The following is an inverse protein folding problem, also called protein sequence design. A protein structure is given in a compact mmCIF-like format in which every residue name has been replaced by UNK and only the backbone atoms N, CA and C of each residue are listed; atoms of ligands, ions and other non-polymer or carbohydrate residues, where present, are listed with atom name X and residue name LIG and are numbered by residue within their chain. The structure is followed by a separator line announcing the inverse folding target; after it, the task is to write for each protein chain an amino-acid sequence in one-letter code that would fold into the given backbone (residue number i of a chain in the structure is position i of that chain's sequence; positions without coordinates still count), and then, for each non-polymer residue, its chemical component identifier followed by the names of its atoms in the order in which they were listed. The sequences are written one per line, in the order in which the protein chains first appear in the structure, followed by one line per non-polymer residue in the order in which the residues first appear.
data_IF_366078193349
#
_entry.id   IF_366078193349
#
_cell.length_a   1.000
_cell.length_b   1.000
_cell.length_c   1.000
_cell.angle_alpha   90.00
_cell.angle_beta   90.00
_cell.angle_gamma   90.00
#
_symmetry.space_group_name_H-M   'P 1'
#
loop_
_entity.id
_entity.type
_entity.pdbx_description
1 polymer ?
#
# COMPACT_ATOMS: atom_id res chain seq x y z
N UNK A 1 -1.16 25.75 -27.77
CA UNK A 1 -2.40 25.20 -27.27
C UNK A 1 -3.17 25.75 -25.72
N UNK A 2 -4.25 27.46 -26.34
CA UNK A 2 -4.92 27.75 -25.19
C UNK A 2 -5.67 27.04 -24.40
N UNK A 3 -5.74 26.29 -24.08
CA UNK A 3 -6.74 25.05 -22.75
C UNK A 3 -6.16 25.61 -21.86
N UNK A 4 -7.69 26.36 -21.14
CA UNK A 4 -7.63 26.76 -19.82
C UNK A 4 -8.15 25.66 -19.32
N UNK A 5 -7.34 25.44 -18.06
CA UNK A 5 -7.50 24.30 -17.24
C UNK A 5 -7.72 24.76 -15.79
N UNK A 6 -8.84 23.70 -14.79
CA UNK A 6 -9.36 24.52 -13.55
C UNK A 6 -9.21 23.42 -12.61
N UNK A 7 -8.30 23.47 -11.87
CA UNK A 7 -8.29 22.46 -10.82
C UNK A 7 -8.71 22.59 -9.71
N UNK A 8 -9.72 21.49 -8.93
CA UNK A 8 -10.49 21.32 -7.84
C UNK A 8 -9.84 20.49 -6.93
N UNK A 9 -10.13 20.56 -5.87
CA UNK A 9 -9.43 19.76 -4.60
C UNK A 9 -10.58 19.55 -3.62
N UNK A 10 -10.77 17.84 -3.61
CA UNK A 10 -12.28 17.42 -2.93
C UNK A 10 -11.50 16.67 -2.43
N UNK A 11 -11.86 17.04 -0.74
CA UNK A 11 -11.71 15.95 0.63
C UNK A 11 -12.67 15.14 0.86
N UNK A 12 -12.57 13.92 0.56
CA UNK A 12 -13.60 12.77 0.80
C UNK A 12 -13.23 12.77 2.31
N UNK A 13 -14.62 12.21 2.50
CA UNK A 13 -14.77 12.30 4.26
C UNK A 13 -14.44 11.36 5.01
N UNK A 14 -14.00 9.76 4.38
CA UNK A 14 -13.20 9.09 4.77
C UNK A 14 -11.89 8.84 4.25
N UNK A 15 -11.27 8.05 4.88
CA UNK A 15 -9.45 7.89 4.52
C UNK A 15 -9.26 7.34 3.42
N UNK A 16 -8.61 7.44 2.84
CA UNK A 16 -8.05 6.69 1.33
C UNK A 16 -7.93 5.05 1.97
N UNK A 17 -7.62 4.82 2.85
CA UNK A 17 -7.68 3.06 3.22
C UNK A 17 -9.10 2.86 3.33
N UNK A 18 -10.05 3.16 3.36
CA UNK A 18 -11.65 3.10 3.26
C UNK A 18 -12.18 2.60 2.13
N UNK A 19 -11.76 2.07 1.15
CA UNK A 19 -12.37 1.33 -0.12
C UNK A 19 -13.57 1.14 0.44
N UNK A 20 -14.02 0.83 0.87
CA UNK A 20 -15.29 0.10 1.02
C UNK A 20 -16.55 1.21 1.02
N UNK A 21 -16.68 2.62 1.58
CA UNK A 21 -17.19 3.67 1.95
C UNK A 21 -16.84 4.68 0.68
N UNK A 22 -15.53 4.51 0.48
CA UNK A 22 -14.85 5.28 -0.80
C UNK A 22 -15.27 4.38 -1.98
N UNK A 23 -15.97 3.99 -2.69
CA UNK A 23 -16.17 2.68 -3.74
C UNK A 23 -17.57 3.85 -3.98
N UNK A 24 -18.67 3.96 -3.24
CA UNK A 24 -20.30 4.40 -3.64
C UNK A 24 -19.72 6.05 -3.98
N UNK A 25 -18.35 6.78 -3.38
CA UNK A 25 -18.10 7.60 -3.71
C UNK A 25 -17.45 8.02 -4.88
N UNK A 26 -16.54 7.04 -5.53
CA UNK A 26 -16.25 7.04 -7.07
C UNK A 26 -17.07 6.77 -7.93
N UNK A 27 -18.05 5.50 -7.43
CA UNK A 27 -19.31 5.95 -8.66
C UNK A 27 -19.84 7.18 -8.83
N UNK A 28 -20.44 7.65 -7.29
CA UNK A 28 -21.11 8.80 -7.70
C UNK A 28 -20.07 9.66 -8.96
N UNK A 29 -18.92 9.94 -8.12
CA UNK A 29 -17.95 10.78 -9.28
C UNK A 29 -17.57 10.61 -10.30
N UNK A 30 -17.53 9.50 -10.86
CA UNK A 30 -18.00 8.82 -12.52
C UNK A 30 -19.06 8.75 -13.11
N UNK A 31 -20.07 9.17 -12.54
CA UNK A 31 -21.77 9.40 -12.73
C UNK A 31 -22.38 10.79 -13.09
N UNK A 32 -21.31 11.55 -12.47
CA UNK A 32 -20.99 12.86 -12.72
C UNK A 32 -20.09 13.34 -13.75
N UNK A 33 -19.10 12.77 -14.03
CA UNK A 33 -17.86 12.92 -15.08
C UNK A 33 -18.88 12.43 -16.11
N UNK A 34 -19.53 11.27 -16.36
CA UNK A 34 -20.25 11.05 -17.31
C UNK A 34 -21.95 12.33 -18.10
N UNK A 35 -22.19 12.64 -17.02
CA UNK A 35 -23.59 13.43 -16.85
C UNK A 35 -22.99 14.76 -17.58
N UNK A 36 -21.80 15.39 -17.08
CA UNK A 36 -21.17 16.50 -17.66
C UNK A 36 -20.58 16.71 -18.98
N UNK A 37 -20.09 15.43 -19.33
CA UNK A 37 -19.38 14.91 -20.83
C UNK A 37 -20.37 14.77 -22.05
N UNK A 38 -21.61 13.80 -21.24
CA UNK A 38 -23.11 14.59 -21.98
C UNK A 38 -23.43 15.93 -22.44
N UNK A 39 -23.10 16.89 -21.30
CA UNK A 39 -23.71 17.61 -21.20
C UNK A 39 -22.79 19.02 -22.30
N UNK A 40 -21.74 18.62 -21.91
CA UNK A 40 -20.85 19.65 -22.63
C UNK A 40 -19.25 18.48 -23.19
N UNK A 41 -19.54 18.11 -24.18
CA UNK A 41 -18.95 17.62 -24.65
C UNK A 41 -17.56 18.01 -25.10
N UNK A 42 -17.45 19.47 -25.41
CA UNK A 42 -15.96 20.30 -25.36
C UNK A 42 -14.86 20.25 -24.00
N UNK A 43 -15.77 19.75 -22.92
CA UNK A 43 -14.81 20.00 -21.74
C UNK A 43 -14.49 18.41 -20.98
N UNK A 44 -13.45 18.53 -20.87
CA UNK A 44 -12.59 17.22 -20.18
C UNK A 44 -12.57 17.08 -18.94
N UNK A 45 -13.28 16.49 -18.20
CA UNK A 45 -13.08 16.12 -16.78
C UNK A 45 -12.47 14.92 -16.15
N UNK A 46 -11.03 14.67 -15.79
CA UNK A 46 -10.41 13.53 -14.89
C UNK A 46 -10.57 13.91 -13.31
N UNK A 47 -10.66 12.90 -12.83
CA UNK A 47 -10.31 13.01 -11.46
C UNK A 47 -9.17 12.18 -10.84
N UNK A 48 -8.23 12.09 -10.45
CA UNK A 48 -7.08 11.77 -9.89
C UNK A 48 -7.29 11.60 -7.88
N UNK A 49 -6.96 10.65 -7.26
CA UNK A 49 -6.65 11.12 -5.93
C UNK A 49 -6.22 9.29 -5.33
N UNK A 50 -5.29 9.32 -4.01
CA UNK A 50 -5.67 8.43 -3.21
C UNK A 50 -6.48 7.39 -2.81
N UNK A 51 -7.86 7.80 -2.48
CA UNK A 51 -9.02 7.18 -2.28
C UNK A 51 -9.30 6.77 -3.90
N UNK A 52 -8.54 6.99 -4.87
CA UNK A 52 -9.92 6.62 -6.26
C UNK A 52 -8.76 5.24 -6.58
N UNK A 53 -7.43 5.91 -6.69
CA UNK A 53 -6.60 4.73 -6.38
C UNK A 53 -6.79 3.33 -5.94
N UNK A 54 -7.15 3.49 -4.42
CA UNK A 54 -6.72 2.71 -3.26
C UNK A 54 -8.54 2.12 -3.67
N UNK A 55 -9.45 2.52 -4.36
CA UNK A 55 -11.25 1.71 -4.21
C UNK A 55 -10.35 0.24 -5.52
N UNK A 56 -9.89 1.08 -7.03
CA UNK A 56 -9.28 0.55 -8.19
C UNK A 56 -8.56 -0.88 -7.45
N UNK A 57 -7.38 -0.49 -6.70
CA UNK A 57 -6.61 -1.73 -6.74
C UNK A 57 -7.42 -2.57 -5.56
N UNK A 58 -8.00 -1.96 -4.87
CA UNK A 58 -8.80 -3.14 -3.99
C UNK A 58 -9.88 -4.08 -4.61
N UNK A 59 -10.56 -2.96 -6.06
CA UNK A 59 -11.53 -4.18 -7.30
C UNK A 59 -10.70 -4.76 -8.07
N UNK A 60 -9.78 -4.49 -8.30
CA UNK A 60 -8.36 -5.66 -8.96
C UNK A 60 -8.20 -7.16 -8.29
N UNK A 61 -7.65 -6.54 -6.94
CA UNK A 61 -7.09 -7.54 -6.11
C UNK A 61 -8.34 -8.73 -6.50
N UNK A 62 -9.57 -8.40 -5.38
CA UNK A 62 -10.39 -9.17 -5.69
C UNK A 62 -10.97 -9.70 -6.85
N UNK A 63 -10.88 -8.98 -8.05
CA UNK A 63 -11.11 -9.91 -9.52
C UNK A 63 -9.91 -10.72 -9.78
N UNK A 64 -8.72 -10.34 -9.16
CA UNK A 64 -7.42 -11.25 -9.32
C UNK A 64 -7.15 -12.66 -8.58
N UNK A 65 -7.81 -12.37 -7.43
CA UNK A 65 -8.18 -13.59 -6.46
C UNK A 65 -9.03 -14.66 -6.84
N UNK A 66 -10.18 -13.80 -7.28
CA UNK A 66 -11.27 -14.75 -8.08
C UNK A 66 -11.51 -15.46 -8.97
N UNK A 67 -10.36 -14.89 -10.48
CA UNK A 67 -9.73 -15.46 -11.23
C UNK A 67 -8.61 -16.91 -11.44
N UNK A 68 -7.79 -15.93 -10.68
CA UNK A 68 -7.07 -16.85 -9.99
C UNK A 68 -7.09 -18.15 -9.39
N UNK A 69 -8.32 -17.71 -8.51
CA UNK A 69 -8.55 -19.04 -7.89
C UNK A 69 -9.38 -19.89 -8.38
N UNK A 70 -10.69 -19.46 -9.32
CA UNK A 70 -11.18 -20.47 -10.21
C UNK A 70 -10.17 -21.07 -11.22
N UNK A 71 -9.33 -20.20 -11.86
CA UNK A 71 -8.21 -20.62 -13.32
C UNK A 71 -7.68 -21.74 -12.49
N UNK A 72 -6.89 -21.68 -11.13
CA UNK A 72 -6.31 -22.71 -10.33
C UNK A 72 -6.68 -23.95 -10.18
N UNK A 73 -7.99 -23.85 -9.59
CA UNK A 73 -8.84 -24.56 -9.13
C UNK A 73 -9.54 -25.84 -10.59
N UNK A 74 -10.09 -25.33 -11.60
CA UNK A 74 -10.17 -25.79 -12.76
C UNK A 74 -9.23 -26.45 -13.46
N UNK A 75 -7.87 -26.00 -13.27
CA UNK A 75 -6.90 -26.52 -14.07
C UNK A 75 -6.35 -28.10 -13.45
N UNK A 76 -6.33 -27.54 -12.23
CA UNK A 76 -5.89 -28.99 -10.83
C UNK A 76 -7.07 -29.79 -11.01
N UNK A 77 -7.96 -29.44 -10.93
CA UNK A 77 -9.46 -30.61 -11.69
C UNK A 77 -9.75 -31.23 -12.40
N UNK A 78 -9.27 -30.98 -13.77
CA UNK A 78 -8.55 -31.09 -15.11
C UNK A 78 -7.89 -32.46 -14.61
N UNK A 79 -6.48 -31.94 -14.57
CA UNK A 79 -5.19 -32.78 -14.11
C UNK A 79 -5.53 -34.14 -12.88
N UNK A 80 -6.35 -33.87 -12.24
CA UNK A 80 -6.66 -35.14 -11.68
C UNK A 80 -7.90 -35.54 -11.84
N UNK A 81 -8.52 -35.03 -13.11
CA UNK A 81 -9.75 -35.98 -13.44
C UNK A 81 -8.93 -37.52 -14.47
N UNK A 82 -8.14 -36.03 -14.96
CA UNK A 82 -7.32 -36.99 -16.14
C UNK A 82 -6.64 -38.23 -15.30
N UNK A 83 -5.69 -37.84 -14.23
CA UNK A 83 -4.95 -39.01 -13.67
C UNK A 83 -5.82 -40.13 -13.09
N UNK A 84 -6.91 -39.74 -12.24
CA UNK A 84 -7.78 -40.74 -11.72
C UNK A 84 -8.87 -41.09 -12.31
N UNK A 85 -8.75 -40.68 -13.26
CA UNK A 85 -10.05 -41.52 -14.75
C UNK A 85 -11.45 -41.10 -13.87
N UNK A 86 -11.28 -40.73 -12.67
CA UNK A 86 -12.77 -40.47 -12.16
C UNK A 86 -13.40 -38.69 -11.62
N UNK A 87 -14.29 -38.53 -12.50
CA UNK A 87 -14.49 -36.90 -12.05
C UNK A 87 -15.27 -36.39 -10.17
N UNK A 88 -15.49 -37.83 -9.68
CA UNK A 88 -16.04 -37.44 -8.56
C UNK A 88 -14.21 -37.37 -7.26
N UNK A 89 -13.45 -38.46 -7.57
CA UNK A 89 -12.51 -38.08 -7.00
C UNK A 89 -11.52 -37.04 -6.72
N UNK A 90 -11.50 -36.23 -7.58
CA UNK A 90 -10.88 -34.68 -7.67
C UNK A 90 -12.16 -33.84 -6.45
N UNK A 91 -13.31 -33.89 -6.50
CA UNK A 91 -14.29 -33.14 -5.79
C UNK A 91 -14.28 -33.88 -4.05
N UNK A 92 -13.99 -35.13 -3.87
CA UNK A 92 -13.79 -35.37 -2.50
C UNK A 92 -12.14 -34.88 -2.13
N UNK A 93 -11.20 -34.98 -2.98
CA UNK A 93 -10.12 -34.27 -2.31
C UNK A 93 -9.90 -33.55 -2.38
N UNK A 94 -10.87 -32.11 -2.67
CA UNK A 94 -11.03 -30.54 -2.23
C UNK A 94 -11.95 -30.28 -1.06
N UNK A 95 -12.86 -31.35 -0.76
CA UNK A 95 -13.08 -30.88 0.18
C UNK A 95 -12.87 -30.59 1.14
N UNK A 96 -11.88 -31.63 2.20
CA UNK A 96 -10.93 -31.11 3.01
C UNK A 96 -9.94 -29.36 2.83
N UNK A 97 -10.00 -29.00 1.86
CA UNK A 97 -8.83 -28.23 1.68
C UNK A 97 -10.02 -26.78 1.70
N UNK A 98 -10.92 -26.95 1.32
CA UNK A 98 -12.10 -25.87 1.55
C UNK A 98 -12.96 -26.11 2.92
N UNK A 99 -12.73 -26.57 3.40
CA UNK A 99 -13.00 -26.96 5.13
C UNK A 99 -11.95 -25.90 5.69
N UNK A 100 -11.08 -26.76 5.52
CA UNK A 100 -9.78 -26.14 6.25
C UNK A 100 -9.90 -24.41 5.76
N UNK A 101 -10.08 -23.68 4.51
CA UNK A 101 -10.44 -22.60 4.45
C UNK A 101 -11.53 -21.75 4.88
N UNK A 102 -12.19 -22.69 5.74
CA UNK A 102 -13.40 -22.27 6.32
C UNK A 102 -13.39 -21.93 7.52
N UNK A 103 -12.48 -22.96 8.19
CA UNK A 103 -11.84 -23.25 9.29
C UNK A 103 -11.20 -21.71 9.68
N UNK A 104 -10.39 -21.87 8.70
CA UNK A 104 -9.48 -20.52 8.96
C UNK A 104 -10.04 -19.03 8.97
N UNK A 105 -10.73 -19.16 7.89
CA UNK A 105 -11.62 -17.68 7.96
C UNK A 105 -12.81 -17.46 9.30
N UNK A 106 -13.33 -18.64 9.17
CA UNK A 106 -14.03 -18.83 11.10
C UNK A 106 -13.23 -18.39 12.27
N UNK A 107 -12.09 -18.69 12.57
CA UNK A 107 -11.10 -18.31 13.02
C UNK A 107 -10.92 -17.03 13.47
N UNK A 108 -10.09 -16.29 12.36
CA UNK A 108 -9.61 -15.02 12.37
C UNK A 108 -11.27 -13.71 12.20
N UNK A 109 -12.43 -13.93 11.96
CA UNK A 109 -13.32 -13.71 12.47
C UNK A 109 -13.68 -13.77 14.06
N UNK A 110 -13.68 -14.99 14.95
CA UNK A 110 -13.50 -14.34 15.83
C UNK A 110 -12.79 -14.69 16.86
N UNK A 111 -11.80 -14.07 16.35
CA UNK A 111 -10.07 -13.45 16.99
C UNK A 111 -10.28 -12.28 16.31
N UNK A 112 -9.97 -11.59 15.37
CA UNK A 112 -9.69 -10.41 14.76
C UNK A 112 -10.99 -9.55 13.96
N UNK A 113 -11.85 -9.90 13.93
CA UNK A 113 -12.73 -9.13 13.15
C UNK A 113 -12.77 -9.02 11.66
N UNK A 114 -11.74 -8.88 11.24
CA UNK A 114 -11.22 -8.60 9.37
C UNK A 114 -9.84 -9.43 9.38
N UNK A 115 -10.20 -9.63 8.15
CA UNK A 115 -8.69 -9.97 7.49
C UNK A 115 -8.61 -9.22 6.18
N UNK A 116 -7.22 -8.78 6.11
CA UNK A 116 -6.31 -8.35 4.73
C UNK A 116 -6.50 -9.11 3.48
N UNK A 117 -7.36 -7.85 1.98
CA UNK A 117 -7.58 -8.59 0.84
C UNK A 117 -6.13 -9.27 0.54
N UNK A 118 -5.19 -8.80 0.79
CA UNK A 118 -4.22 -9.30 0.16
C UNK A 118 -3.46 -10.64 0.54
N UNK A 119 -3.56 -10.79 2.29
CA UNK A 119 -3.20 -12.10 2.90
C UNK A 119 -4.20 -13.05 2.43
N UNK A 120 -5.71 -13.15 2.09
CA UNK A 120 -6.58 -13.81 1.30
C UNK A 120 -5.89 -14.13 0.10
N UNK A 121 -5.65 -12.99 -1.03
CA UNK A 121 -4.90 -13.13 -2.23
C UNK A 121 -3.83 -14.43 -1.90
N UNK A 122 -3.00 -14.35 -1.44
CA UNK A 122 -1.79 -14.98 -1.36
C UNK A 122 -2.08 -16.28 -0.36
N UNK A 123 -3.10 -16.54 0.13
CA UNK A 123 -3.85 -17.73 0.84
C UNK A 123 -4.48 -18.53 0.08
N UNK A 124 -4.93 -17.78 -1.13
CA UNK A 124 -5.60 -19.16 -2.25
C UNK A 124 -3.97 -20.41 -3.02
N UNK A 125 -3.53 -19.47 -2.91
CA UNK A 125 -2.24 -20.93 -2.99
C UNK A 125 -2.15 -21.71 -2.06
N UNK A 126 -2.62 -21.27 -0.75
CA UNK A 126 -2.83 -22.74 0.47
C UNK A 126 -3.28 -23.66 -0.12
N UNK A 127 -4.79 -23.50 -1.22
CA UNK A 127 -5.92 -24.34 -2.02
C UNK A 127 -4.52 -25.52 -2.63
N UNK A 128 -3.51 -25.10 -3.07
CA UNK A 128 -2.65 -26.08 -4.05
C UNK A 128 -1.97 -26.96 -2.68
N UNK A 129 -1.22 -26.31 -1.73
CA UNK A 129 -0.91 -26.41 -1.21
C UNK A 129 -1.47 -28.20 0.29
N UNK A 130 -2.77 -27.59 0.36
CA UNK A 130 -3.29 -28.27 1.19
C UNK A 130 -4.36 -29.72 0.74
N UNK A 131 -4.37 -29.41 -0.62
CA UNK A 131 -4.87 -30.56 -1.46
C UNK A 131 -3.91 -31.89 -1.69
N UNK A 132 -2.90 -31.53 -0.91
CA UNK A 132 -1.54 -32.93 -1.33
C UNK A 132 -1.85 -33.52 -0.04
N UNK A 133 -2.69 -33.11 1.45
CA UNK A 133 -2.90 -34.12 2.35
C UNK A 133 -3.99 -35.20 1.67
N UNK A 134 -4.96 -34.84 1.29
CA UNK A 134 -5.77 -35.57 0.00
C UNK A 134 -5.33 -36.82 -0.74
N UNK A 135 -4.55 -35.82 -1.59
CA UNK A 135 -3.67 -36.78 -2.45
C UNK A 135 -2.95 -37.80 -2.35
N UNK A 136 -2.26 -37.66 -0.99
CA UNK A 136 -1.39 -38.45 -0.31
C UNK A 136 -2.17 -39.55 0.42
N UNK A 137 -3.25 -39.54 1.11
CA UNK A 137 -4.55 -40.28 1.39
C UNK A 137 -4.89 -41.14 0.15
N UNK A 138 -5.44 -40.52 -0.47
CA UNK A 138 -6.47 -41.58 -1.70
C UNK A 138 -5.22 -42.22 -2.40
N UNK A 139 -4.27 -41.67 -3.06
CA UNK A 139 -2.80 -42.24 -3.40
C UNK A 139 -2.80 -43.66 -2.21
N UNK A 140 -2.47 -43.73 -1.06
CA UNK A 140 -2.01 -45.02 -0.22
C UNK A 140 -3.36 -45.81 -0.55
N UNK A 141 -4.71 -45.27 -0.14
CA UNK A 141 -5.56 -46.01 -0.01
C UNK A 141 -6.18 -46.89 -0.93
N UNK A 142 -5.86 -46.99 -2.29
CA UNK A 142 -5.87 -48.12 -3.25
C UNK A 142 -5.05 -49.22 -2.84
N UNK A 143 -3.73 -49.25 -2.18
CA UNK A 143 -2.37 -49.83 -1.97
C UNK A 143 -2.29 -50.58 -0.98
N UNK A 144 -3.72 -49.93 0.10
CA UNK A 144 -3.75 -50.57 1.45
C UNK A 144 -4.76 -51.82 1.75
N UNK A 145 -4.42 -53.07 2.60
CA UNK A 145 -5.75 -53.66 2.41
C UNK A 145 -6.70 -53.11 3.99
N UNK A 146 -6.76 -52.30 4.20
CA UNK A 146 -7.51 -51.39 5.13
C UNK A 146 -7.53 -50.21 5.34
N UNK A 147 -8.79 -49.77 6.09
CA UNK A 147 -8.14 -48.73 7.16
C UNK A 147 -7.09 -48.61 8.05
N UNK A 148 -7.16 -49.52 8.74
CA UNK A 148 -6.13 -49.50 9.93
C UNK A 148 -4.76 -49.21 9.51
N UNK A 149 -4.06 -50.48 8.22
CA UNK A 149 -3.11 -49.93 7.79
C UNK A 149 -2.90 -48.49 6.55
N UNK A 150 -4.00 -48.05 6.14
CA UNK A 150 -4.09 -46.92 5.43
C UNK A 150 -2.91 -45.75 6.73
N UNK A 151 -3.71 -46.13 8.26
CA UNK A 151 -3.71 -44.70 8.64
C UNK A 151 -2.34 -45.22 9.63
N UNK A 152 -2.16 -46.53 9.44
CA UNK A 152 -0.38 -46.71 10.14
C UNK A 152 0.64 -45.78 9.03
N UNK A 153 -0.09 -45.98 8.06
CA UNK A 153 0.87 -44.99 6.76
C UNK A 153 0.84 -44.07 6.53
N UNK A 154 -0.27 -43.42 6.71
CA UNK A 154 -0.68 -42.05 6.42
C UNK A 154 -0.32 -40.89 7.48
N UNK A 155 -0.82 -41.04 8.63
CA UNK A 155 -0.52 -40.47 9.54
C UNK A 155 0.25 -39.62 10.18
N UNK A 156 1.09 -40.32 10.40
CA UNK A 156 2.41 -40.27 10.53
C UNK A 156 3.19 -38.73 9.68
N UNK A 157 3.32 -39.11 8.04
CA UNK A 157 3.69 -38.27 7.20
C UNK A 157 2.84 -37.03 6.97
N UNK A 158 1.69 -37.28 7.04
CA UNK A 158 0.35 -36.19 7.05
C UNK A 158 0.63 -35.16 7.67
N UNK A 159 0.43 -35.59 9.27
CA UNK A 159 1.02 -34.65 10.29
C UNK A 159 2.03 -33.62 10.32
N UNK A 160 3.34 -34.73 10.56
CA UNK A 160 4.58 -33.75 10.13
C UNK A 160 4.66 -33.06 9.05
N UNK A 161 4.30 -32.96 8.06
CA UNK A 161 4.50 -32.01 7.19
C UNK A 161 3.41 -31.12 7.10
N UNK A 162 2.10 -31.16 7.24
CA UNK A 162 1.13 -30.01 7.82
C UNK A 162 1.73 -29.42 9.15
N UNK A 163 2.55 -29.98 10.11
CA UNK A 163 2.80 -29.44 11.28
C UNK A 163 4.26 -28.40 11.09
N UNK A 164 4.97 -28.99 10.01
CA UNK A 164 6.23 -28.21 9.70
C UNK A 164 6.04 -26.86 8.82
N UNK A 165 5.32 -27.08 7.80
CA UNK A 165 4.45 -26.03 6.81
C UNK A 165 3.31 -25.34 7.61
N UNK A 166 2.49 -25.51 8.62
CA UNK A 166 1.84 -24.84 9.69
C UNK A 166 2.59 -23.35 10.48
N UNK A 167 3.98 -24.03 11.29
CA UNK A 167 4.89 -23.51 12.13
C UNK A 167 5.73 -23.29 11.03
N UNK A 168 6.12 -23.26 9.67
CA UNK A 168 6.80 -22.08 8.96
C UNK A 168 5.98 -20.95 8.72
N UNK A 169 4.51 -20.58 8.31
CA UNK A 169 3.54 -19.86 8.38
C UNK A 169 3.23 -19.00 9.59
N UNK A 170 3.40 -19.92 10.62
CA UNK A 170 2.99 -19.33 11.92
C UNK A 170 4.51 -17.93 12.17
N UNK A 171 5.44 -18.70 12.32
CA UNK A 171 6.94 -17.65 12.00
C UNK A 171 6.09 -16.16 11.43
N UNK A 172 5.60 -15.86 10.72
CA UNK A 172 5.04 -14.58 10.13
C UNK A 172 4.21 -14.07 11.13
N UNK A 173 3.96 -14.50 12.26
CA UNK A 173 3.24 -13.13 13.67
C UNK A 173 4.87 -12.83 13.66
N UNK A 174 5.76 -13.26 13.70
CA UNK A 174 6.72 -12.44 14.61
C UNK A 174 7.23 -11.15 13.51
N UNK A 175 6.39 -10.85 11.96
CA UNK A 175 6.74 -9.73 11.22
C UNK A 175 5.46 -9.06 11.62
N UNK A 176 6.64 -7.71 11.42
CA UNK A 176 5.89 -6.26 11.86
C UNK A 176 4.58 -5.63 11.03
N UNK A 177 4.91 -6.72 9.77
CA UNK A 177 3.07 -6.40 9.00
C UNK A 177 2.13 -7.23 9.48
N UNK A 178 1.39 -6.64 9.43
CA UNK A 178 -0.28 -6.75 9.35
C UNK A 178 -0.87 -7.98 8.46
N UNK A 179 -0.85 -8.00 7.14
CA UNK A 179 -0.60 -8.54 5.70
C UNK A 179 0.25 -10.03 6.23
N UNK A 180 0.83 -9.78 6.75
CA UNK A 180 1.76 -11.40 6.91
C UNK A 180 1.37 -11.71 8.08
N UNK A 181 0.84 -11.24 9.32
CA UNK A 181 0.33 -11.47 10.36
C UNK A 181 -0.45 -12.26 10.03
N UNK A 182 -1.74 -11.88 9.45
CA UNK A 182 -3.08 -12.30 8.93
C UNK A 182 -2.42 -13.69 8.16
N UNK A 183 -1.91 -13.60 7.20
CA UNK A 183 -1.85 -14.82 6.41
C UNK A 183 -1.01 -15.63 7.26
N UNK A 184 0.26 -15.26 8.34
CA UNK A 184 0.20 -16.35 9.21
C UNK A 184 -0.58 -17.49 9.53
N UNK A 185 -1.60 -16.77 10.55
CA UNK A 185 -2.58 -17.13 11.05
C UNK A 185 -3.51 -18.37 10.03
N UNK A 186 -3.77 -17.63 9.55
CA UNK A 186 -4.95 -18.08 7.74
C UNK A 186 -4.37 -18.85 7.65
N UNK A 187 -2.95 -19.37 6.79
CA UNK A 187 -2.19 -20.62 6.24
C UNK A 187 -2.05 -21.64 7.22
N UNK A 188 -1.89 -21.36 8.55
CA UNK A 188 -1.28 -22.16 9.99
C UNK A 188 -2.36 -23.11 9.94
N UNK A 189 -3.29 -22.28 10.44
CA UNK A 189 -4.65 -22.79 10.84
C UNK A 189 -5.63 -23.94 9.34
N UNK A 190 -5.55 -23.08 8.54
CA UNK A 190 -6.20 -23.51 7.33
C UNK A 190 -5.56 -24.76 6.97
N UNK A 191 -3.94 -24.91 7.15
CA UNK A 191 -3.23 -26.23 6.57
C UNK A 191 -3.55 -27.21 7.67
N UNK A 192 -3.39 -26.98 9.12
CA UNK A 192 -3.67 -28.07 9.90
C UNK A 192 -4.99 -28.81 10.32
N UNK A 193 -6.10 -27.68 9.84
CA UNK A 193 -7.50 -28.25 10.02
C UNK A 193 -7.60 -29.06 8.29
N UNK A 194 -7.20 -28.62 7.34
CA UNK A 194 -7.43 -29.34 6.33
C UNK A 194 -6.54 -30.55 6.47
N UNK A 195 -5.40 -30.80 6.75
CA UNK A 195 -4.69 -31.93 7.40
C UNK A 195 -5.84 -33.08 7.78
N UNK A 196 -6.19 -32.00 9.52
CA UNK A 196 -6.94 -33.36 10.12
C UNK A 196 -8.77 -33.67 9.56
N UNK A 197 -9.09 -33.09 8.61
CA UNK A 197 -10.21 -33.11 7.98
C UNK A 197 -10.04 -34.28 6.46
N UNK A 198 -8.37 -34.29 6.15
CA UNK A 198 -8.34 -35.41 5.14
C UNK A 198 -8.53 -36.70 5.78
N UNK A 199 -7.58 -36.68 6.70
CA UNK A 199 -7.43 -37.62 7.81
C UNK A 199 -9.28 -38.39 7.61
N UNK A 200 -9.48 -37.74 8.35
CA UNK A 200 -10.55 -38.19 9.04
C UNK A 200 -12.07 -37.96 7.49
N UNK A 201 -12.35 -37.22 6.92
CA UNK A 201 -13.20 -37.50 5.46
C UNK A 201 -12.90 -38.32 4.52
N UNK A 202 -11.83 -38.58 4.02
CA UNK A 202 -11.07 -38.84 2.83
C UNK A 202 -11.16 -40.33 2.89
N UNK A 203 -11.06 -41.17 3.76
CA UNK A 203 -11.22 -42.58 4.06
C UNK A 203 -12.74 -43.15 4.55
N UNK A 204 -14.05 -41.88 4.78
CA UNK A 204 -15.44 -42.32 4.92
C UNK A 204 -16.16 -41.95 3.39
N UNK A 205 -15.43 -40.54 2.59
CA UNK A 205 -15.93 -40.36 1.87
C UNK A 205 -15.93 -41.26 0.14
N UNK A 206 -14.38 -41.77 0.32
CA UNK A 206 -13.90 -42.79 -0.73
C UNK A 206 -13.73 -44.28 -0.37
N UNK A 207 -14.64 -44.72 -1.39
CA UNK A 207 -14.29 -46.44 -1.34
C UNK A 207 -14.10 -46.67 -2.06
N UNK A 208 -13.06 -46.93 -1.87
CA UNK A 208 -12.12 -47.86 -3.31
C UNK A 208 -12.53 -48.79 -3.71
N UNK A 209 -13.26 -48.76 -5.39
CA UNK A 209 -13.02 -49.99 -5.90
C UNK A 209 -12.05 -51.33 -5.99
N UNK A 210 -12.04 -52.08 -5.87
CA UNK A 210 -10.71 -53.22 -5.79
C UNK A 210 -9.73 -52.88 -7.06
N UNK A 211 -8.75 -52.85 -7.10
CA UNK A 211 -8.02 -52.94 -8.37
C UNK A 211 -8.00 -52.27 -9.88
N UNK A 212 -8.23 -50.89 -9.53
CA UNK A 212 -7.33 -50.01 -10.54
C UNK A 212 -6.06 -50.76 -11.41
N UNK A 213 -6.29 -51.78 -11.88
CA UNK A 213 -4.82 -52.06 -12.64
C UNK A 213 -4.24 -50.71 -13.61
N UNK A 214 -3.15 -50.66 -13.05
CA UNK A 214 -2.51 -49.17 -13.12
C UNK A 214 -2.07 -49.18 -14.53
N UNK A 215 -2.72 -48.94 -15.36
CA UNK A 215 -2.03 -48.99 -16.75
C UNK A 215 -1.34 -47.85 -16.46
N UNK A 216 0.42 -48.32 -17.15
CA UNK A 216 1.34 -47.19 -17.34
C UNK A 216 0.84 -45.53 -18.26
N UNK A 217 1.14 -45.01 -17.27
CA UNK A 217 0.82 -43.29 -17.68
C UNK A 217 2.20 -42.62 -18.13
N UNK A 218 2.21 -41.82 -18.73
CA UNK A 218 3.31 -41.04 -19.10
C UNK A 218 4.45 -40.56 -17.68
N UNK A 219 2.98 -40.40 -16.39
CA UNK A 219 4.15 -39.84 -15.30
C UNK A 219 4.18 -41.35 -15.06
N UNK A 220 4.00 -42.43 -14.90
CA UNK A 220 5.02 -43.64 -14.22
C UNK A 220 5.58 -43.56 -14.96
N UNK A 221 5.99 -43.53 -16.07
CA UNK A 221 7.33 -43.38 -16.89
C UNK A 221 8.42 -42.62 -16.39
N UNK A 222 7.72 -41.29 -16.36
CA UNK A 222 8.87 -40.33 -15.70
C UNK A 222 9.12 -40.51 -14.85
N UNK A 223 8.07 -41.32 -13.73
CA UNK A 223 8.58 -41.38 -12.21
C UNK A 223 9.62 -42.68 -12.01
N UNK A 224 9.41 -43.34 -12.92
CA UNK A 224 10.37 -45.14 -12.98
C UNK A 224 11.66 -44.48 -13.78
N UNK A 225 11.92 -43.62 -14.34
CA UNK A 225 13.16 -42.78 -14.87
C UNK A 225 14.39 -43.05 -13.70
N UNK A 226 15.14 -43.57 -13.60
CA UNK A 226 16.45 -43.74 -12.99
C UNK A 226 17.60 -42.23 -12.82
N UNK A 227 17.05 -41.78 -12.40
CA UNK A 227 17.40 -40.31 -12.47
C UNK A 227 18.93 -40.11 -11.60
N UNK A 228 18.99 -40.94 -10.66
CA UNK A 228 19.74 -40.89 -9.44
C UNK A 228 21.47 -41.62 -10.08
N UNK A 229 20.65 -42.47 -11.86
CA UNK A 229 21.98 -42.76 -12.80
C UNK A 229 22.54 -42.55 -13.38
N UNK A 230 22.28 -41.44 -13.77
CA UNK A 230 22.44 -40.18 -14.97
C UNK A 230 23.14 -39.22 -14.51
N UNK A 231 24.90 -39.75 -14.26
CA UNK A 231 26.28 -38.57 -14.34
C UNK A 231 25.75 -37.17 -14.89
N UNK A 232 24.85 -37.18 -15.84
CA UNK A 232 24.54 -36.14 -16.88
C UNK A 232 23.58 -34.94 -16.26
N UNK A 233 22.64 -35.56 -15.33
CA UNK A 233 21.84 -34.89 -14.99
C UNK A 233 22.06 -34.38 -13.49
N UNK A 234 23.04 -34.73 -12.88
CA UNK A 234 23.95 -34.87 -11.28
C UNK A 234 24.74 -33.29 -12.09
N UNK A 235 25.54 -33.84 -13.06
CA UNK A 235 26.18 -32.67 -13.50
C UNK A 235 25.61 -31.60 -14.07
N UNK A 236 24.71 -31.26 -14.37
CA UNK A 236 23.65 -30.13 -14.85
C UNK A 236 23.28 -29.73 -13.80
N UNK A 237 22.53 -30.32 -12.96
CA UNK A 237 21.81 -29.80 -11.41
C UNK A 237 22.98 -28.87 -10.44
N UNK A 238 24.46 -29.67 -10.93
CA UNK A 238 25.40 -28.83 -10.21
C UNK A 238 25.89 -27.75 -10.58
N UNK A 239 26.06 -27.63 -12.34
CA UNK A 239 26.33 -26.67 -13.10
C UNK A 239 25.39 -25.82 -12.48
N UNK A 240 24.28 -25.69 -12.80
CA UNK A 240 22.76 -24.52 -11.77
C UNK A 240 22.72 -24.08 -10.57
N UNK A 241 23.58 -25.03 -9.45
CA UNK A 241 23.85 -24.81 -8.42
C UNK A 241 25.16 -23.35 -8.18
N UNK A 242 26.06 -23.96 -9.07
CA UNK A 242 27.38 -23.07 -9.23
C UNK A 242 26.83 -21.53 -10.33
N UNK A 243 26.15 -21.73 -11.09
CA UNK A 243 26.08 -20.63 -11.98
C UNK A 243 24.56 -19.86 -10.76
N UNK A 244 23.60 -20.46 -10.36
CA UNK A 244 22.73 -19.63 -9.29
C UNK A 244 23.25 -18.79 -8.02
N UNK A 245 24.53 -19.37 -7.44
CA UNK A 245 25.64 -18.54 -6.51
C UNK A 245 26.08 -17.20 -7.42
N UNK A 246 26.64 -17.69 -8.41
CA UNK A 246 27.27 -16.42 -9.04
C UNK A 246 26.65 -15.24 -9.36
N UNK A 247 25.05 -15.71 -9.82
CA UNK A 247 24.24 -14.35 -10.43
C UNK A 247 23.67 -14.24 -8.80
N UNK A 248 23.47 -14.74 -7.38
CA UNK A 248 22.68 -14.27 -6.16
C UNK A 248 23.12 -13.14 -5.96
N UNK A 249 24.23 -12.44 -6.12
CA UNK A 249 24.97 -10.97 -5.73
C UNK A 249 23.97 -10.23 -6.72
N UNK A 250 23.40 -10.11 -7.79
CA UNK A 250 23.18 -9.18 -8.40
C UNK A 250 21.97 -9.36 -8.47
N UNK A 251 20.66 -10.22 -7.97
CA UNK A 251 19.50 -9.55 -6.99
C UNK A 251 19.35 -8.19 -6.68
N UNK A 252 18.86 -7.93 -7.38
CA UNK A 252 18.45 -6.49 -6.25
C UNK A 252 16.64 -6.45 -5.92
N UNK A 253 16.41 -5.81 -4.88
CA UNK A 253 15.37 -5.68 -4.16
C UNK A 253 14.85 -4.44 -5.03
N UNK A 254 14.21 -4.55 -5.50
CA UNK A 254 12.94 -3.14 -5.78
C UNK A 254 12.15 -2.48 -4.19
N UNK A 255 12.77 -1.67 -4.26
CA UNK A 255 11.29 -0.99 -3.14
C UNK A 255 11.10 0.15 -3.32
N UNK A 256 10.31 0.41 -4.69
CA UNK A 256 9.63 0.93 -5.10
C UNK A 256 7.73 0.13 -4.75
N UNK A 257 7.48 0.72 -4.06
CA UNK A 257 5.80 -0.59 -2.98
C UNK A 257 4.84 0.31 -3.87
N UNK A 258 5.15 1.63 -5.08
CA UNK A 258 4.26 2.16 -5.63
C UNK A 258 3.84 0.95 -6.86
N UNK A 259 4.90 0.33 -7.29
CA UNK A 259 4.80 -1.06 -8.95
C UNK A 259 3.79 -2.21 -7.92
N UNK A 260 3.55 -2.22 -7.14
CA UNK A 260 2.95 -3.12 -6.42
C UNK A 260 1.35 -2.22 -6.59
N UNK A 261 0.87 -1.80 -6.88
CA UNK A 261 -0.47 -1.49 -6.41
C UNK A 261 -0.54 -1.02 -8.06
N UNK A 262 -2.28 -1.42 -8.39
CA UNK A 262 -2.35 -1.83 -9.76
C UNK A 262 -3.19 -0.12 -9.71
N UNK A 263 -2.76 0.46 -10.80
CA UNK A 263 -3.23 2.12 -11.40
C UNK A 263 -3.86 1.57 -12.63
N UNK A 264 -5.16 2.20 -12.98
CA UNK A 264 -5.90 2.15 -14.10
C UNK A 264 -4.93 3.16 -15.07
N UNK A 265 -4.86 2.67 -16.08
CA UNK A 265 -4.37 3.55 -17.29
C UNK A 265 -5.11 5.36 -17.50
N UNK A 266 -6.83 5.54 -16.94
CA UNK A 266 -7.00 6.89 -16.55
C UNK A 266 -6.21 7.59 -15.77
N UNK A 267 -6.85 6.79 -14.44
CA UNK A 267 -5.65 7.50 -13.17
C UNK A 267 -4.01 8.12 -13.95
N UNK A 268 -3.23 7.17 -14.43
CA UNK A 268 -1.88 7.61 -14.75
C UNK A 268 -2.15 8.08 -15.69
N UNK A 269 -2.80 8.20 -16.85
CA UNK A 269 -3.03 9.51 -17.49
C UNK A 269 -3.47 11.17 -17.09
N UNK A 270 -4.10 10.81 -16.09
CA UNK A 270 -5.26 11.87 -14.91
C UNK A 270 -3.70 13.05 -13.89
N UNK A 271 -2.79 11.48 -13.76
CA UNK A 271 -1.95 11.87 -12.57
C UNK A 271 -1.08 12.64 -13.68
N UNK A 272 0.05 12.21 -15.17
CA UNK A 272 0.52 12.62 -15.60
C UNK A 272 0.59 14.22 -15.95
N UNK A 273 -1.25 14.33 -16.46
CA UNK A 273 -2.12 15.71 -16.78
C UNK A 273 -1.64 16.67 -15.30
N UNK A 274 -2.32 15.95 -14.40
CA UNK A 274 -1.42 17.16 -12.63
C UNK A 274 -0.24 17.37 -12.71
N UNK A 275 0.41 16.46 -13.06
CA UNK A 275 2.11 16.51 -12.70
C UNK A 275 2.32 17.43 -13.90
N UNK A 276 2.44 17.77 -15.26
CA UNK A 276 2.04 18.71 -15.92
C UNK A 276 1.70 20.41 -15.79
N UNK A 277 0.28 20.39 -15.00
CA UNK A 277 -0.34 21.31 -14.96
C UNK A 277 0.87 21.76 -13.31
N UNK A 278 0.89 21.12 -12.41
CA UNK A 278 1.53 21.89 -11.04
C UNK A 278 2.88 21.93 -10.86
N UNK A 279 3.37 21.58 -12.10
CA UNK A 279 5.26 21.12 -11.97
C UNK A 279 5.69 20.49 -10.49
N UNK A 280 4.59 19.68 -9.95
CA UNK A 280 5.20 19.09 -8.85
C UNK A 280 5.11 17.15 -9.29
N UNK A 281 6.67 17.78 -9.98
CA UNK A 281 6.83 15.66 -10.09
C UNK A 281 7.57 15.16 -8.98
N UNK A 282 7.49 15.96 -7.80
CA UNK A 282 7.70 15.10 -6.67
C UNK A 282 6.58 14.59 -5.60
N UNK A 283 6.78 13.24 -4.93
CA UNK A 283 5.89 13.05 -4.10
C UNK A 283 6.73 14.08 -2.66
N UNK A 284 5.63 14.41 -2.29
CA UNK A 284 5.49 15.54 -0.79
C UNK A 284 5.49 14.80 0.41
N UNK A 285 6.71 15.34 1.06
CA UNK A 285 6.82 14.67 2.52
C UNK A 285 6.28 15.29 3.12
N UNK A 286 5.84 15.57 4.10
CA UNK A 286 5.06 15.78 5.26
C UNK A 286 5.94 16.03 6.63
N UNK A 287 6.43 17.31 6.94
CA UNK A 287 7.04 17.24 8.50
C UNK A 287 6.13 18.21 9.08
N UNK A 288 5.76 17.66 9.99
CA UNK A 288 5.11 18.42 11.36
C UNK A 288 5.79 18.67 12.54
N UNK A 289 5.42 19.91 12.42
CA UNK A 289 6.25 20.64 14.34
C UNK A 289 5.00 20.59 15.12
N UNK A 290 4.96 20.12 16.33
CA UNK A 290 4.23 19.89 17.22
C UNK A 290 4.16 20.39 18.53
N UNK A 291 3.54 20.45 19.45
CA UNK A 291 3.90 20.88 20.88
C UNK A 291 2.61 21.20 21.68
N UNK A 292 2.75 20.92 23.28
CA UNK A 292 1.94 21.15 24.09
C UNK A 292 0.66 22.62 23.93
N UNK A 293 1.64 23.46 23.49
CA UNK A 293 1.20 24.98 22.79
C UNK A 293 1.50 25.41 21.56
N UNK A 294 0.59 26.45 20.95
CA UNK A 294 0.88 27.08 19.97
C UNK A 294 2.68 27.53 19.75
N UNK A 295 2.68 28.18 20.85
CA UNK A 295 3.90 29.09 20.97
C UNK A 295 5.33 27.46 20.66
N UNK A 296 5.18 26.85 21.56
CA UNK A 296 6.19 25.60 21.69
C UNK A 296 5.86 24.98 19.89
N UNK A 297 5.09 24.30 19.50
CA UNK A 297 4.57 24.26 17.98
C UNK A 297 5.22 24.82 16.66
N UNK A 298 5.46 26.62 17.20
CA UNK A 298 5.93 28.00 16.42
C UNK A 298 6.91 28.02 16.61
N UNK A 299 7.32 27.80 17.46
CA UNK A 299 9.09 27.30 17.82
C UNK A 299 9.70 26.09 17.19
N UNK A 300 9.00 25.38 17.12
CA UNK A 300 9.80 24.11 16.52
C UNK A 300 9.33 24.07 14.93
N UNK A 301 8.59 24.76 14.72
CA UNK A 301 8.50 24.86 13.27
C UNK A 301 9.48 25.87 12.54
N UNK A 302 9.86 27.09 13.37
CA UNK A 302 10.96 27.79 13.15
C UNK A 302 12.34 27.16 12.92
N UNK A 303 12.38 26.39 13.34
CA UNK A 303 13.61 25.57 13.81
C UNK A 303 13.73 24.53 12.54
N UNK A 304 12.41 24.15 12.06
CA UNK A 304 12.48 23.00 10.91
C UNK A 304 12.85 24.26 9.81
N UNK A 305 12.19 24.86 9.60
CA UNK A 305 11.53 26.41 8.40
C UNK A 305 13.04 26.24 8.00
N UNK A 306 14.15 26.44 9.41
CA UNK A 306 15.53 27.21 9.02
C UNK A 306 16.06 26.06 8.61
N UNK A 307 16.42 24.68 9.10
CA UNK A 307 17.07 23.62 8.63
C UNK A 307 16.43 23.20 7.11
N UNK A 308 15.11 23.38 6.98
CA UNK A 308 14.86 23.02 5.28
C UNK A 308 15.22 23.85 4.35
N UNK A 309 15.22 25.19 4.65
CA UNK A 309 15.83 26.80 3.74
C UNK A 309 17.51 26.16 3.48
N UNK A 310 18.28 25.59 5.02
CA UNK A 310 19.33 25.51 4.24
C UNK A 310 19.61 24.11 3.54
N UNK A 311 18.57 23.05 3.44
CA UNK A 311 18.63 21.80 2.42
C UNK A 311 18.13 22.45 1.50
N UNK A 312 17.23 23.17 1.25
CA UNK A 312 17.12 23.98 -0.05
C UNK A 312 17.90 24.76 -0.98
N UNK A 313 19.39 25.62 -0.16
CA UNK A 313 20.58 26.03 -0.85
C UNK A 313 21.56 25.31 -0.80
N UNK A 314 21.64 23.95 -0.65
CA UNK A 314 22.05 23.12 -0.85
C UNK A 314 21.81 22.03 -2.35
N UNK A 315 20.79 22.39 -2.73
CA UNK A 315 19.91 21.46 -3.78
C UNK A 315 19.87 20.28 -3.10
N UNK A 316 19.33 19.45 -2.12
CA UNK A 316 19.46 18.59 -1.32
C UNK A 316 17.47 18.71 -1.74
N UNK A 317 16.92 19.73 -1.04
CA UNK A 317 15.41 19.99 -1.17
C UNK A 317 14.73 20.87 -2.20
N UNK A 318 14.02 20.74 -3.15
CA UNK A 318 13.93 21.69 -4.64
C UNK A 318 12.71 22.18 -3.97
N UNK A 319 11.68 22.27 -3.03
CA UNK A 319 11.14 23.11 -2.78
C UNK A 319 10.20 22.56 -1.62
N UNK A 320 9.83 23.79 -0.33
CA UNK A 320 9.03 23.46 0.70
C UNK A 320 7.64 25.01 0.91
N UNK A 321 6.92 24.51 1.41
CA UNK A 321 6.08 25.32 2.05
C UNK A 321 5.77 25.12 3.12
N UNK A 322 5.61 26.17 4.16
CA UNK A 322 5.37 26.54 5.42
C UNK A 322 5.08 27.60 6.19
N UNK A 323 4.03 27.57 7.03
CA UNK A 323 3.32 28.66 7.71
C UNK A 323 4.60 29.92 8.42
N UNK A 324 6.16 29.08 8.56
CA UNK A 324 6.84 29.71 9.02
C UNK A 324 7.48 31.46 8.27
N UNK A 325 7.06 31.56 7.59
CA UNK A 325 7.10 32.50 6.59
C UNK A 325 6.19 33.75 6.81
N UNK A 326 5.27 33.79 7.95
CA UNK A 326 4.13 34.26 7.90
C UNK A 326 3.62 34.88 9.45
N UNK A 327 3.51 33.37 10.25
CA UNK A 327 3.45 33.13 11.10
C UNK A 327 4.53 32.79 11.99
N UNK A 328 5.03 33.43 13.04
CA UNK A 328 6.46 33.52 14.21
C UNK A 328 5.75 33.28 15.40
N UNK A 329 6.57 32.25 16.45
CA UNK A 329 6.39 32.51 17.91
C UNK A 329 6.56 33.69 18.45
N UNK A 330 5.63 34.20 19.75
CA UNK A 330 6.33 35.23 20.28
C UNK A 330 7.05 35.83 20.30
N UNK A 331 8.17 34.84 20.83
CA UNK A 331 9.81 35.14 21.09
C UNK A 331 10.75 35.46 19.83
N UNK A 332 10.01 35.36 18.66
CA UNK A 332 10.97 35.52 17.59
C UNK A 332 10.02 36.94 17.23
N UNK A 333 9.06 37.07 17.18
CA UNK A 333 8.21 38.54 17.00
C UNK A 333 8.55 39.70 17.97
N UNK A 334 8.91 39.14 19.11
CA UNK A 334 9.75 40.45 20.09
C UNK A 334 11.21 40.36 19.42
N UNK A 335 12.07 40.21 19.28
CA UNK A 335 13.24 39.29 18.83
C UNK A 335 13.24 40.43 17.73
N UNK A 336 12.11 40.49 16.32
CA UNK A 336 12.34 41.40 15.08
C UNK A 336 11.27 42.44 15.75
N UNK A 337 10.77 42.82 16.46
CA UNK A 337 10.42 44.43 17.22
C UNK A 337 11.33 45.12 17.80
N UNK A 338 12.07 44.13 18.98
CA UNK A 338 13.29 44.61 19.64
C UNK A 338 14.18 45.12 17.99
N UNK A 339 14.82 44.29 17.37
CA UNK A 339 15.77 44.64 16.16
C UNK A 339 14.95 45.69 15.57
N UNK A 340 13.94 46.07 15.41
CA UNK A 340 13.67 47.19 14.46
C UNK A 340 13.56 48.16 15.48
N UNK A 341 13.25 48.82 16.80
CA UNK A 341 13.22 49.15 17.54
C UNK A 341 14.30 49.81 17.63
N UNK A 342 15.81 48.85 17.46
CA UNK A 342 17.17 49.15 17.95
C UNK A 342 17.36 50.11 17.08
N UNK A 343 16.90 49.48 14.99
CA UNK A 343 17.37 50.05 14.00
C UNK A 343 16.84 51.52 13.74
N UNK A 344 15.48 51.95 13.84
CA UNK A 344 14.80 52.65 14.03
C UNK A 344 14.99 53.42 15.52
N UNK A 345 16.04 54.37 15.14
CA UNK A 345 15.71 55.26 16.57
C UNK A 345 15.34 56.63 16.07
N UNK A 346 14.89 57.22 17.37
CA UNK A 346 14.37 58.82 16.82
C UNK A 346 15.41 59.45 15.73
N UNK A 347 16.52 59.38 16.28
CA UNK A 347 17.61 60.57 15.62
C UNK A 347 17.60 59.74 14.05
N UNK A 348 17.67 58.23 13.84
CA UNK A 348 17.62 58.25 12.26
C UNK A 348 16.42 58.46 11.60
N UNK A 349 15.14 58.19 12.25
CA UNK A 349 14.03 58.59 11.43
C UNK A 349 14.10 60.29 11.37
N UNK A 350 14.75 61.20 12.31
CA UNK A 350 14.86 62.53 11.59
C UNK A 350 15.18 62.84 10.39
N UNK A 351 16.55 61.47 10.70
CA UNK A 351 17.48 62.39 9.74
C UNK A 351 17.15 61.56 8.49
N UNK A 352 16.63 60.34 8.25
CA UNK A 352 15.39 60.09 6.60
C UNK A 352 14.55 60.84 6.50
N UNK A 353 13.62 61.21 7.63
CA UNK A 353 12.38 62.65 7.35
C UNK A 353 12.84 63.66 6.53
N UNK A 354 14.12 64.27 7.29
CA UNK A 354 14.87 65.56 6.49
C UNK A 354 15.24 65.11 5.03
N UNK A 355 16.02 64.39 4.68
CA UNK A 355 16.61 63.48 3.42
C UNK A 355 15.55 63.49 2.53
N UNK A 356 14.31 62.24 2.99
CA UNK A 356 13.20 62.65 2.17
C UNK A 356 12.21 63.49 1.86
N UNK A 357 11.88 64.77 2.40
CA UNK A 357 11.28 65.61 2.39
C UNK A 357 12.17 66.41 1.53
N UNK A 358 13.37 66.88 1.57
CA UNK A 358 14.05 67.44 0.98
C UNK A 358 14.64 67.25 -0.43
N UNK A 359 15.00 65.75 -0.61
CA UNK A 359 15.10 65.34 -2.15
C UNK A 359 13.98 64.96 -2.60
N UNK A 360 13.06 64.77 -2.19
CA UNK A 360 11.37 64.66 -2.71
C UNK A 360 10.60 66.20 -3.28
N UNK A 361 11.26 67.37 -2.85
CA UNK A 361 11.44 68.31 -3.14
C UNK A 361 12.00 68.56 -4.46
N UNK A 362 13.03 68.18 -4.69
CA UNK A 362 13.64 68.62 -5.80
C UNK A 362 12.88 67.77 -6.78
N UNK A 363 12.50 66.73 -6.54
CA UNK A 363 11.61 65.77 -7.84
C UNK A 363 10.30 65.73 -7.91
N UNK A 364 9.74 66.55 -7.43
CA UNK A 364 8.26 67.09 -7.24
C UNK A 364 7.68 65.97 -6.41
N UNK A 365 7.48 65.87 -5.48
CA UNK A 365 6.71 65.62 -4.25
C UNK A 365 6.66 66.17 -3.63
N UNK A 366 4.97 65.71 -3.06
CA UNK A 366 4.37 67.11 -1.85
C UNK A 366 4.70 66.26 -0.82
N UNK A 367 5.20 67.67 0.14
CA UNK A 367 5.52 66.69 1.61
C UNK A 367 4.85 65.70 2.47
N UNK A 368 3.53 65.45 2.19
CA UNK A 368 2.73 64.76 2.62
C UNK A 368 2.68 63.28 2.27
N UNK A 369 4.00 63.20 1.31
CA UNK A 369 3.32 61.87 0.12
C UNK A 369 4.46 60.81 1.34
N UNK A 370 5.06 60.94 1.90
CA UNK A 370 5.61 59.90 2.92
C UNK A 370 4.68 60.07 3.83
N UNK A 371 4.30 60.64 4.57
CA UNK A 371 3.45 60.56 5.69
C UNK A 371 2.73 59.15 6.80
N UNK A 372 2.22 58.37 5.40
CA UNK A 372 2.07 57.15 5.75
C UNK A 372 3.49 56.06 6.65
N UNK A 373 4.03 56.38 5.65
CA UNK A 373 5.27 55.92 5.96
C UNK A 373 6.29 56.38 7.29
N UNK A 374 6.24 57.64 8.42
CA UNK A 374 6.56 57.88 8.67
C UNK A 374 5.74 57.73 10.48
N UNK A 375 4.66 57.39 10.16
CA UNK A 375 3.49 56.92 10.79
C UNK A 375 3.70 55.52 11.08
N UNK A 376 4.17 54.85 10.20
CA UNK A 376 4.46 53.63 10.18
C UNK A 376 5.68 53.62 11.03
N UNK A 377 6.85 54.08 10.85
CA UNK A 377 8.45 53.94 11.80
C UNK A 377 8.20 54.51 13.01
N UNK A 378 7.25 55.15 13.54
CA UNK A 378 7.11 55.86 15.32
C UNK A 378 5.27 54.58 15.46
N UNK A 379 5.23 53.86 14.70
CA UNK A 379 4.00 52.74 15.57
C UNK A 379 4.74 52.08 16.70
N UNK A 380 4.10 51.88 17.74
CA UNK A 380 4.26 50.53 18.77
C UNK A 380 3.96 49.38 17.68
N UNK A 381 4.55 48.41 17.96
CA UNK A 381 4.22 47.17 17.65
C UNK A 381 4.37 46.08 18.71
N UNK A 382 3.58 45.29 18.91
CA UNK A 382 2.87 44.22 20.15
C UNK A 382 3.26 42.82 19.27
N UNK A 383 3.42 41.45 20.21
CA UNK A 383 3.87 40.25 19.62
C UNK A 383 1.50 40.05 19.58
N UNK A 384 1.66 39.39 18.65
CA UNK A 384 0.82 39.02 18.18
C UNK A 384 0.21 37.28 19.06
N UNK A 385 -0.53 37.36 19.90
CA UNK A 385 -0.27 36.00 20.78
C UNK A 385 -1.89 35.34 20.46
N UNK A 386 -2.75 35.51 20.24
CA UNK A 386 -4.14 35.04 19.70
C UNK A 386 -3.87 34.80 18.15
N UNK A 387 -4.84 32.89 18.11
CA UNK A 387 -4.63 32.39 16.53
C UNK A 387 -6.03 32.85 15.89
N UNK A 388 -7.24 33.98 16.55
CA UNK A 388 -8.04 34.85 15.95
C UNK A 388 -7.37 35.80 14.99
N UNK A 389 -6.43 36.26 15.66
CA UNK A 389 -5.91 37.15 14.68
C UNK A 389 -5.01 36.68 13.61
N UNK A 390 -4.86 35.50 13.57
CA UNK A 390 -3.92 35.14 12.41
C UNK A 390 -5.09 34.17 11.29
N UNK A 391 -6.78 34.26 11.96
CA UNK A 391 -7.85 33.64 10.31
C UNK A 391 -7.80 34.40 9.71
N UNK A 392 -7.57 35.70 9.63
CA UNK A 392 -7.44 36.31 8.04
C UNK A 392 -6.33 36.37 7.15
N UNK A 393 -5.59 36.02 7.85
CA UNK A 393 -4.02 35.57 7.12
C UNK A 393 -3.90 34.30 6.78
N UNK A 394 -4.49 33.30 7.40
CA UNK A 394 -4.60 31.74 7.33
C UNK A 394 -5.96 31.87 6.06
N UNK A 395 -6.49 32.44 5.87
CA UNK A 395 -7.72 32.31 4.59
C UNK A 395 -7.02 32.47 2.98
N UNK A 396 -5.30 32.85 3.26
CA UNK A 396 -4.98 33.10 1.98
C UNK A 396 -4.33 32.02 1.54
N UNK A 397 -4.98 31.19 0.32
CA UNK A 397 -4.48 29.57 0.29
C UNK A 397 -2.92 29.55 0.10
N UNK A 398 -2.04 28.58 0.16
CA UNK A 398 -0.87 28.64 0.63
C UNK A 398 -0.95 27.66 -1.07
N UNK A 399 -0.82 28.57 -1.81
CA UNK A 399 -0.43 27.57 -3.33
C UNK A 399 1.00 27.38 -2.79
#
# INVERSE_FOLDING_TARGET
NDKKQILFFIIPKYSGSETEHNTLFSEKLFLLQNKIQEKYPTIEVDFFGSALVAVANAHQIKTDILTTVVVSLFILYLILVFFYRNIFVPLIAFVPSLLGVAGALAFLYFFKGSISAISISIGAVLLGVTIDYSLHILTHYGHTKGIKDLYKVVTSPVMLSSSTTAISFFCLLFTQSEVMNDLGIFASIGIMVSALFALILIPHLYKSKKEVQARKTLIDKIASYPYHQKKGLVLLCTLLIVVSIFFFGKVRFNSDISSMNYMPEKYLSAQHKLEHLTDDKYKSIYAVAYGNSLEEALRKNEILYKNLSGLKERGEVIQFSSIGNFIFSEQEQQKRIQLWNDFWTKDRIQIVENQLIEIGKEIGFKPNTYQMFFEHLQATFSPITNMEQYKELAAIPLS
#
